data_IF_924232157675
#
_entry.id   IF_924232157675
#
_cell.length_a   1.000
_cell.length_b   1.000
_cell.length_c   1.000
_cell.angle_alpha   90.00
_cell.angle_beta   90.00
_cell.angle_gamma   90.00
#
_symmetry.space_group_name_H-M   'P 1'
#
loop_
_entity.id
_entity.type
_entity.pdbx_description
1 polymer ?
#
# COMPACT_ATOMS: atom_id res chain seq x y z
N UNK A 1 16.75 -1.94 5.42
CA UNK A 1 16.52 -3.29 5.02
C UNK A 1 15.65 -3.49 3.80
N UNK A 2 15.31 -4.18 2.70
CA UNK A 2 14.39 -3.82 1.54
C UNK A 2 13.43 -5.34 2.16
N UNK A 3 11.42 -4.64 2.14
CA UNK A 3 10.79 -5.58 2.33
C UNK A 3 10.09 -5.44 1.21
N UNK A 4 10.04 -7.01 0.60
CA UNK A 4 9.37 -7.79 -0.16
C UNK A 4 8.31 -7.94 0.34
N UNK A 5 7.03 -7.38 -0.38
CA UNK A 5 5.45 -8.05 0.15
C UNK A 5 4.83 -8.88 -1.02
N UNK A 6 4.18 -9.97 -1.17
CA UNK A 6 3.53 -10.39 -2.53
C UNK A 6 2.16 -10.48 -1.82
N UNK A 7 1.07 -9.94 -2.43
CA UNK A 7 -0.57 -10.64 -2.05
C UNK A 7 -0.89 -10.93 -3.30
N UNK A 8 -2.28 -11.58 -3.35
CA UNK A 8 -2.99 -12.22 -3.85
C UNK A 8 -4.33 -10.98 -3.67
N UNK A 9 -4.58 -10.47 -4.95
CA UNK A 9 -5.40 -9.14 -4.78
C UNK A 9 -6.72 -9.48 -6.27
N UNK A 10 -7.95 -9.70 -5.45
CA UNK A 10 -9.17 -9.59 -6.51
C UNK A 10 -8.97 -8.83 -7.79
N UNK A 11 -9.52 -8.71 -9.27
CA UNK A 11 -9.35 -8.52 -10.74
C UNK A 11 -10.04 -6.63 -10.35
N UNK A 12 -10.95 -6.66 -9.64
CA UNK A 12 -11.85 -5.83 -9.53
C UNK A 12 -10.81 -4.34 -8.73
N UNK A 13 -10.17 -5.52 -7.76
CA UNK A 13 -9.42 -4.21 -6.64
C UNK A 13 -8.29 -4.06 -7.40
N UNK A 14 -7.38 -5.10 -7.92
CA UNK A 14 -6.27 -4.15 -8.89
C UNK A 14 -6.76 -3.41 -9.66
N UNK A 15 -7.75 -3.44 -10.89
CA UNK A 15 -8.43 -2.20 -11.32
C UNK A 15 -8.38 -0.97 -10.89
N UNK A 16 -9.22 -0.69 -9.05
CA UNK A 16 -8.97 0.13 -8.48
C UNK A 16 -7.41 0.53 -8.08
N UNK A 17 -6.67 -0.36 -8.08
CA UNK A 17 -5.28 0.34 -7.75
C UNK A 17 -4.66 0.65 -8.58
N UNK A 18 -4.34 0.42 -9.79
CA UNK A 18 -4.49 0.54 -11.01
C UNK A 18 -4.52 2.22 -11.15
N UNK A 19 -6.06 2.38 -11.02
CA UNK A 19 -6.42 3.45 -11.61
C UNK A 19 -6.31 3.67 -12.69
N UNK A 20 -7.45 5.06 -13.49
CA UNK A 20 -7.41 5.38 -15.03
C UNK A 20 -6.59 6.14 -15.29
N UNK A 21 -5.13 5.29 -16.73
CA UNK A 21 -4.35 5.67 -17.15
C UNK A 21 -2.75 5.40 -15.67
N UNK A 22 -3.68 4.47 -14.93
CA UNK A 22 -1.75 4.01 -13.72
C UNK A 22 -2.16 5.36 -13.24
N UNK A 23 -3.18 6.81 -12.92
CA UNK A 23 -2.95 7.40 -12.24
C UNK A 23 -2.82 6.87 -10.82
N UNK A 24 -3.64 6.16 -10.19
CA UNK A 24 -3.92 5.85 -8.81
C UNK A 24 -2.49 5.20 -8.38
N UNK A 25 -1.94 3.84 -8.80
CA UNK A 25 -0.63 3.92 -8.62
C UNK A 25 0.60 4.59 -8.42
N UNK A 26 0.37 5.51 -9.57
CA UNK A 26 1.46 6.48 -9.38
C UNK A 26 1.46 6.73 -8.18
N UNK A 27 0.04 7.68 -7.88
CA UNK A 27 0.25 8.06 -7.06
C UNK A 27 0.36 7.82 -5.55
N UNK A 28 0.28 6.55 -5.11
CA UNK A 28 0.34 5.27 -4.02
C UNK A 28 2.20 5.45 -3.94
N UNK A 29 2.95 5.09 -5.08
CA UNK A 29 4.60 4.97 -5.69
C UNK A 29 5.16 6.57 -4.99
N UNK A 30 4.67 7.60 -5.44
CA UNK A 30 4.77 8.85 -4.87
C UNK A 30 4.68 9.09 -3.45
N UNK A 31 3.60 8.63 -2.84
CA UNK A 31 3.26 9.15 -1.56
C UNK A 31 3.98 8.02 -0.55
N UNK A 32 4.12 6.96 -0.93
CA UNK A 32 5.06 5.94 -0.08
C UNK A 32 6.18 5.44 -0.46
N UNK A 33 6.53 6.17 -1.56
CA UNK A 33 7.94 5.90 -1.89
C UNK A 33 8.08 3.96 -2.30
N UNK A 34 6.92 3.28 -2.35
CA UNK A 34 7.57 2.50 -2.48
C UNK A 34 7.30 1.77 -3.87
N UNK A 35 8.32 0.87 -4.30
CA UNK A 35 8.00 0.30 -5.62
C UNK A 35 7.10 -0.70 -5.76
N UNK A 36 5.52 -0.52 -6.76
CA UNK A 36 4.45 -1.46 -7.00
C UNK A 36 4.84 -1.77 -7.86
N UNK A 37 4.59 -3.21 -7.99
CA UNK A 37 4.47 -4.59 -9.71
C UNK A 37 3.16 -4.94 -9.15
N UNK A 38 2.13 -4.82 -10.57
CA UNK A 38 1.02 -5.93 -10.66
C UNK A 38 1.59 -7.09 -12.00
N UNK A 39 1.33 -8.27 -11.92
CA UNK A 39 1.33 -9.22 -12.61
C UNK A 39 0.62 -8.87 -14.04
N UNK A 40 1.08 -9.26 -15.23
CA UNK A 40 0.29 -8.74 -16.73
C UNK A 40 -1.03 -9.49 -16.56
N UNK A 41 -1.92 -8.28 -17.48
CA UNK A 41 -3.05 -8.92 -17.73
C UNK A 41 -3.23 -10.80 -18.01
N UNK A 42 -4.33 -11.50 -17.69
CA UNK A 42 -4.26 -12.85 -17.94
C UNK A 42 -3.25 -13.56 -17.11
N UNK A 43 -2.38 -13.31 -16.52
CA UNK A 43 -1.34 -13.70 -15.72
C UNK A 43 -1.53 -14.00 -14.71
N UNK A 44 -2.75 -14.96 -14.45
CA UNK A 44 -3.54 -15.38 -12.98
C UNK A 44 -2.83 -16.44 -11.91
N UNK A 45 -2.60 -16.28 -10.52
CA UNK A 45 -2.60 -17.30 -9.91
C UNK A 45 -3.06 -18.51 -10.06
N UNK A 46 -2.45 -19.82 -10.13
CA UNK A 46 -2.59 -21.09 -10.95
C UNK A 46 -3.55 -21.31 -9.61
N UNK A 47 -4.98 -21.72 -9.96
CA UNK A 47 -6.04 -22.06 -9.34
C UNK A 47 -7.02 -20.97 -8.88
N UNK A 48 -6.18 -19.74 -9.16
CA UNK A 48 -7.46 -18.61 -8.74
C UNK A 48 -7.77 -17.35 -10.01
N UNK A 49 -8.06 -17.92 -11.06
CA UNK A 49 -8.35 -17.28 -12.31
C UNK A 49 -9.24 -16.05 -12.23
N UNK A 50 -9.43 -15.42 -10.91
CA UNK A 50 -9.89 -13.83 -10.87
C UNK A 50 -8.94 -13.02 -10.06
N UNK A 51 -7.95 -13.76 -9.73
CA UNK A 51 -6.73 -12.87 -8.58
C UNK A 51 -5.17 -12.49 -9.48
N UNK A 52 -4.88 -11.20 -9.42
CA UNK A 52 -3.72 -10.82 -10.04
C UNK A 52 -2.62 -10.37 -8.46
N UNK A 53 -1.25 -11.42 -8.75
CA UNK A 53 -0.34 -11.24 -7.67
C UNK A 53 -0.26 -9.54 -7.70
N UNK A 54 -0.01 -8.91 -6.34
CA UNK A 54 0.57 -7.66 -6.58
C UNK A 54 1.88 -7.59 -5.82
N UNK A 55 3.30 -7.22 -5.92
CA UNK A 55 4.42 -7.16 -5.27
C UNK A 55 4.94 -5.91 -5.08
N UNK A 56 4.63 -5.49 -3.54
CA UNK A 56 5.04 -4.47 -3.31
C UNK A 56 6.98 -4.60 -2.47
N UNK A 57 7.62 -3.80 -3.20
CA UNK A 57 9.06 -3.77 -2.44
C UNK A 57 8.93 -2.23 -1.79
N UNK A 58 8.88 -2.02 -0.96
CA UNK A 58 9.35 -0.63 0.52
C UNK A 58 10.61 -0.91 0.60
N UNK A 59 11.25 0.71 0.56
CA UNK A 59 12.63 0.66 1.15
C UNK A 59 12.21 0.99 2.33
N UNK A 60 12.31 0.30 3.85
CA UNK A 60 12.31 0.96 4.87
C UNK A 60 11.22 0.78 5.69
N UNK A 61 10.06 -0.02 6.34
CA UNK A 61 8.84 -0.04 7.38
C UNK A 61 9.63 0.09 8.82
N UNK A 62 10.69 0.71 8.95
CA UNK A 62 11.35 1.35 9.82
C UNK A 62 10.14 2.46 10.62
N UNK A 63 9.06 2.01 11.27
CA UNK A 63 7.95 2.40 12.16
C UNK A 63 8.75 3.88 12.35
N UNK A 64 7.89 4.93 11.69
CA UNK A 64 8.30 6.58 12.11
C UNK A 64 8.35 7.06 13.39
N UNK A 65 9.06 7.10 14.59
CA UNK A 65 8.92 7.22 15.77
C UNK A 65 8.46 8.19 15.79
N UNK A 66 7.93 9.43 14.72
CA UNK A 66 7.26 10.89 14.93
C UNK A 66 5.84 10.08 14.24
N UNK A 67 5.45 8.66 13.88
CA UNK A 67 4.06 9.03 13.38
C UNK A 67 3.38 8.25 14.79
N UNK A 68 4.14 7.94 15.77
CA UNK A 68 3.50 7.83 17.65
C UNK A 68 2.83 9.50 17.84
N UNK A 69 1.87 10.26 16.64
CA UNK A 69 1.18 10.77 17.93
C UNK A 69 0.88 10.13 19.68
N UNK A 70 1.63 10.74 20.28
CA UNK A 70 2.15 10.07 21.78
C UNK A 70 0.55 9.68 22.21
N UNK A 71 -0.29 8.53 22.22
CA UNK A 71 -1.56 8.32 22.97
C UNK A 71 -1.89 9.59 24.17
N UNK A 72 -1.11 10.04 24.57
CA UNK A 72 -0.64 11.68 25.59
C UNK A 72 -0.68 12.98 25.36
N UNK A 73 -0.84 12.91 23.87
CA UNK A 73 -1.48 14.35 23.42
C UNK A 73 -2.92 14.65 23.14
N UNK A 74 -3.55 13.25 23.77
CA UNK A 74 -5.55 13.17 23.77
C UNK A 74 -5.93 14.11 25.27
N UNK A 75 -5.07 13.45 26.19
CA UNK A 75 -5.56 13.57 27.56
C UNK A 75 -5.43 15.05 28.06
N UNK A 76 -4.54 16.05 27.20
CA UNK A 76 -4.40 17.07 27.66
C UNK A 76 -5.18 18.01 26.76
N UNK A 77 -6.11 18.02 25.84
CA UNK A 77 -6.75 18.63 25.58
C UNK A 77 -8.15 18.90 26.46
N UNK A 78 -8.39 18.70 27.85
CA UNK A 78 -9.74 19.50 28.42
C UNK A 78 -8.71 20.19 29.80
N UNK A 79 -7.97 20.76 28.86
CA UNK A 79 -7.93 22.52 29.53
C UNK A 79 -7.46 23.60 28.66
N UNK A 80 -8.41 24.04 29.19
CA UNK A 80 -8.76 25.73 28.54
C UNK A 80 -9.69 26.16 28.64
N UNK A 81 -10.29 27.56 28.86
CA UNK A 81 -11.57 27.88 29.59
C UNK A 81 -12.95 27.28 28.55
#
# INVERSE_FOLDING_TARGET
>A
EDVHLKLLVPGVAAGAIIGRGGEAVEAIKRTTGARLKMSKANDFYPGFATFNRLSIIHRDIRYNRASLLDYRDIEGLHAVE
#
